data_IF_384247562102
#
_entry.id   IF_384247562102
#
_cell.length_a   1.000
_cell.length_b   1.000
_cell.length_c   1.000
_cell.angle_alpha   90.00
_cell.angle_beta   90.00
_cell.angle_gamma   90.00
#
_symmetry.space_group_name_H-M   'P 1'
#
loop_
_entity.id
_entity.type
_entity.pdbx_description
1 polymer ?
#
# COMPACT_ATOMS: atom_id res chain seq x y z
N UNK A 1 -11.15 -11.01 1.06
CA UNK A 1 -10.29 -11.92 0.39
C UNK A 1 -9.11 -11.17 0.08
N UNK A 2 -8.09 -11.44 0.85
CA UNK A 2 -6.69 -10.18 0.47
C UNK A 2 -6.64 -10.98 -0.96
N UNK A 3 -5.96 -9.69 -1.90
CA UNK A 3 -5.18 -9.51 -2.65
C UNK A 3 -3.79 -9.64 -2.87
N UNK A 4 -3.22 -10.55 -3.48
CA UNK A 4 -1.70 -10.81 -4.01
C UNK A 4 -1.16 -9.46 -5.07
N UNK A 5 -0.06 -9.30 -4.46
CA UNK A 5 0.34 -7.62 -5.44
C UNK A 5 1.91 -8.40 -5.76
N UNK A 6 2.02 -7.57 -6.93
CA UNK A 6 4.01 -7.33 -7.72
C UNK A 6 3.90 -5.71 -7.36
N UNK A 7 5.53 -5.75 -6.72
CA UNK A 7 5.73 -4.37 -6.73
C UNK A 7 5.77 -3.36 -8.46
N UNK A 8 5.09 -2.73 -8.78
CA UNK A 8 5.88 -1.94 -9.84
C UNK A 8 7.23 -0.88 -9.41
N UNK A 9 8.07 -0.51 -11.00
CA UNK A 9 8.74 0.29 -10.69
C UNK A 9 8.27 1.88 -10.58
N UNK A 10 7.71 2.36 -9.45
CA UNK A 10 7.78 3.84 -8.97
C UNK A 10 8.93 4.94 -8.99
N UNK A 11 9.90 4.19 -9.21
CA UNK A 11 11.21 4.88 -9.67
C UNK A 11 11.46 5.97 -10.40
N UNK A 12 11.63 5.01 -12.22
CA UNK A 12 11.27 5.30 -13.46
C UNK A 12 10.05 6.02 -13.50
N UNK A 13 8.87 5.70 -12.50
CA UNK A 13 7.19 6.34 -12.90
C UNK A 13 7.59 7.99 -12.39
N UNK A 14 8.56 7.77 -11.04
CA UNK A 14 8.20 9.09 -10.66
C UNK A 14 9.52 9.96 -10.89
N UNK A 15 10.12 9.53 -12.31
CA UNK A 15 11.29 10.38 -12.34
C UNK A 15 10.93 11.96 -13.17
N UNK A 16 11.26 12.90 -12.66
CA UNK A 16 11.00 14.34 -13.22
C UNK A 16 10.26 14.89 -12.04
N UNK A 17 9.67 13.86 -10.64
CA UNK A 17 9.17 14.74 -9.91
C UNK A 17 10.01 14.95 -8.32
N UNK A 18 9.73 15.95 -7.67
CA UNK A 18 10.44 16.43 -6.49
C UNK A 18 10.09 16.01 -5.17
N UNK A 19 9.02 16.33 -5.17
CA UNK A 19 7.82 15.53 -4.23
C UNK A 19 7.01 14.73 -4.41
N UNK A 20 7.23 13.44 -3.73
CA UNK A 20 5.49 12.64 -3.66
C UNK A 20 4.97 12.04 -2.12
N UNK A 21 3.85 12.33 -2.42
CA UNK A 21 3.20 11.39 -1.01
C UNK A 21 2.89 10.05 -1.18
N UNK A 22 3.49 9.19 -0.53
CA UNK A 22 2.94 7.54 -0.76
C UNK A 22 1.64 7.57 0.21
N UNK A 23 0.83 6.88 -0.22
CA UNK A 23 -0.98 6.44 0.14
C UNK A 23 -0.82 5.13 0.44
N UNK A 24 -1.00 4.45 1.06
CA UNK A 24 -1.02 2.46 1.48
C UNK A 24 -2.43 2.35 1.85
N UNK A 25 -2.70 1.62 0.92
CA UNK A 25 -4.00 0.68 1.80
C UNK A 25 -3.36 -0.59 2.76
N UNK A 26 -3.37 -0.12 3.69
CA UNK A 26 -2.79 -0.78 5.14
C UNK A 26 -3.26 -2.53 5.14
N UNK A 27 -4.30 -2.59 4.16
CA UNK A 27 -4.76 -3.93 4.36
C UNK A 27 -3.92 -5.04 3.35
N UNK A 28 -4.70 -5.24 2.11
CA UNK A 28 -4.41 -6.01 1.14
C UNK A 28 -2.53 -6.02 0.92
N UNK A 29 -2.10 -4.92 0.62
CA UNK A 29 -0.74 -4.59 0.39
C UNK A 29 0.47 -5.22 1.78
N UNK A 30 -0.12 -5.00 2.76
CA UNK A 30 0.29 -5.27 4.13
C UNK A 30 0.56 -6.94 4.50
N UNK A 31 -0.56 -7.57 3.84
CA UNK A 31 -0.77 -8.78 3.88
C UNK A 31 0.43 -9.71 2.94
N UNK A 32 0.25 -9.23 1.35
CA UNK A 32 0.91 -9.29 0.70
C UNK A 32 2.75 -9.55 0.93
N UNK A 33 2.77 -7.98 2.01
CA UNK A 33 4.29 -8.31 2.08
C UNK A 33 4.51 -8.91 3.59
N UNK A 34 3.92 -9.40 4.67
CA UNK A 34 4.15 -10.00 5.37
C UNK A 34 3.96 -11.56 5.04
N UNK A 35 3.41 -12.16 3.92
CA UNK A 35 3.72 -13.52 3.61
C UNK A 35 4.24 -13.44 2.50
N UNK A 36 4.85 -12.89 1.58
CA UNK A 36 6.09 -12.63 0.92
C UNK A 36 7.64 -12.78 1.78
N UNK A 37 7.71 -12.02 2.62
CA UNK A 37 8.13 -11.79 3.70
C UNK A 37 8.78 -13.28 4.86
N UNK A 38 7.92 -13.79 4.75
CA UNK A 38 7.49 -15.07 6.02
C UNK A 38 7.50 -14.54 7.38
N UNK A 39 7.09 -13.31 7.25
CA UNK A 39 7.00 -12.21 8.42
C UNK A 39 5.52 -12.50 9.64
N UNK A 40 5.23 -12.19 10.43
CA UNK A 40 4.10 -11.85 11.37
C UNK A 40 3.74 -10.18 10.67
N UNK A 41 2.08 -10.66 10.18
CA UNK A 41 1.57 -9.45 9.89
C UNK A 41 1.17 -9.00 11.00
N UNK A 42 0.81 -8.69 12.39
CA UNK A 42 0.79 -8.22 13.35
C UNK A 42 1.06 -8.89 14.82
N UNK A 43 2.28 -8.27 15.43
CA UNK A 43 2.96 -8.57 16.56
C UNK A 43 2.16 -7.59 17.83
N UNK A 44 0.92 -7.97 18.44
CA UNK A 44 -0.36 -7.31 19.39
C UNK A 44 0.81 -7.14 20.51
N UNK A 45 1.90 -7.47 21.28
CA UNK A 45 2.79 -6.37 21.64
C UNK A 45 3.82 -5.95 22.02
N UNK A 46 4.34 -5.72 20.69
CA UNK A 46 5.33 -4.77 20.15
C UNK A 46 4.91 -3.57 18.84
N UNK A 47 3.78 -4.02 18.25
CA UNK A 47 3.90 -2.88 17.42
C UNK A 47 1.93 -2.65 17.63
N UNK A 48 1.43 -1.90 18.13
CA UNK A 48 0.35 -1.04 18.06
C UNK A 48 -0.40 -1.29 16.80
N UNK A 49 -1.04 -2.45 16.38
CA UNK A 49 -2.20 -2.92 15.00
C UNK A 49 -0.99 -2.93 14.00
N UNK A 50 0.03 -2.32 13.86
CA UNK A 50 0.75 -2.12 12.81
C UNK A 50 2.07 -3.83 12.22
N UNK A 51 1.67 -3.49 11.44
CA UNK A 51 2.91 -4.65 10.36
C UNK A 51 3.61 -4.33 10.12
N UNK A 52 4.73 -4.45 11.12
CA UNK A 52 6.00 -4.72 11.17
C UNK A 52 6.72 -4.68 9.39
N UNK A 53 6.56 -5.72 8.49
CA UNK A 53 7.05 -6.08 7.34
C UNK A 53 6.69 -4.68 6.51
N UNK A 54 5.64 -4.08 6.52
CA UNK A 54 4.63 -3.44 6.02
C UNK A 54 5.07 -2.04 5.96
N UNK A 55 5.80 -1.69 7.16
CA UNK A 55 6.47 -0.37 7.65
C UNK A 55 7.67 -0.46 7.15
N UNK A 56 8.47 -1.69 7.16
CA UNK A 56 9.79 -2.04 6.58
C UNK A 56 10.02 -1.37 4.85
N UNK A 57 8.84 -2.26 4.44
CA UNK A 57 8.89 -1.96 2.74
C UNK A 57 8.69 -0.32 2.49
N UNK A 58 7.68 0.57 3.74
CA UNK A 58 7.31 1.63 2.78
C UNK A 58 8.77 2.46 3.43
N UNK A 59 9.63 2.21 4.22
CA UNK A 59 10.99 2.59 5.06
C UNK A 59 11.74 2.70 3.21
N UNK A 60 12.30 1.44 3.39
CA UNK A 60 12.94 0.74 2.03
C UNK A 60 12.33 1.91 0.34
N UNK A 61 11.11 2.12 0.52
CA UNK A 61 10.50 2.54 -0.95
C UNK A 61 10.46 3.81 -0.50
N UNK A 62 11.26 4.49 0.36
CA UNK A 62 11.62 5.88 0.89
C UNK A 62 13.09 6.36 0.48
N UNK A 63 13.45 5.22 0.80
CA UNK A 63 15.03 5.36 0.49
C UNK A 63 15.57 5.40 -0.64
N UNK A 64 14.64 4.56 -1.24
CA UNK A 64 15.15 4.43 -2.94
C UNK A 64 14.92 5.87 -3.80
N UNK A 65 13.47 6.36 -3.41
CA UNK A 65 13.02 7.40 -3.73
C UNK A 65 14.02 8.83 -3.36
N UNK A 66 14.67 8.83 -2.20
CA UNK A 66 15.24 9.76 -1.55
C UNK A 66 16.75 9.57 -2.04
N UNK A 67 17.31 8.69 -2.96
CA UNK A 67 18.21 8.35 -3.13
C UNK A 67 18.72 8.99 -4.57
N UNK A 68 16.97 9.12 -5.49
CA UNK A 68 16.93 9.35 -6.49
C UNK A 68 16.84 11.30 -6.91
N UNK A 69 16.17 11.74 -5.32
CA UNK A 69 16.22 13.22 -4.91
C UNK A 69 15.02 13.08 -5.05
N UNK A 70 14.18 12.56 -4.47
CA UNK A 70 12.81 12.58 -5.02
C UNK A 70 12.10 13.03 -3.01
N UNK A 71 11.95 13.77 -2.74
CA UNK A 71 11.22 14.28 -1.21
C UNK A 71 9.89 12.94 -0.95
N UNK A 72 10.05 12.53 0.32
CA UNK A 72 8.66 11.54 0.62
C UNK A 72 8.51 11.22 1.95
N UNK A 73 7.08 12.19 1.59
CA UNK A 73 5.89 12.15 2.95
C UNK A 73 5.47 10.50 2.31
N UNK A 74 4.21 10.07 4.06
CA UNK A 74 3.58 8.70 3.92
C UNK A 74 1.97 8.95 4.74
N UNK A 75 0.79 9.23 3.64
CA UNK A 75 -0.44 9.31 4.23
C UNK A 75 -0.58 8.53 5.60
N UNK A 76 -0.57 8.30 6.47
CA UNK A 76 -0.66 7.19 7.61
C UNK A 76 -2.28 7.50 8.22
N UNK A 77 -2.30 6.23 8.33
CA UNK A 77 -3.97 6.29 9.29
C UNK A 77 -3.77 5.67 10.38
N UNK A 78 -3.87 5.94 11.38
CA UNK A 78 -3.72 5.16 12.90
C UNK A 78 -5.05 3.87 13.11
N UNK A 79 -5.84 4.08 12.29
CA UNK A 79 -7.19 3.49 12.49
C UNK A 79 -7.64 2.32 12.17
N UNK A 80 -8.06 1.38 12.45
CA UNK A 80 -7.94 -0.24 12.17
C UNK A 80 -9.36 -0.01 11.18
N UNK A 81 -10.08 0.70 11.41
CA UNK A 81 -11.58 0.70 10.09
C UNK A 81 -11.13 1.60 8.68
N UNK A 82 -9.86 2.68 9.18
CA UNK A 82 -9.57 3.02 7.94
C UNK A 82 -8.28 2.52 7.08
N UNK A 83 -7.98 1.41 7.31
CA UNK A 83 -6.92 0.00 6.76
C UNK A 83 -7.43 0.02 5.14
N UNK A 84 -8.89 -0.05 4.92
CA UNK A 84 -9.28 -0.25 3.25
C UNK A 84 -9.55 1.56 3.00
N UNK A 85 -8.88 1.76 2.48
CA UNK A 85 -8.71 2.76 1.34
C UNK A 85 -9.67 2.74 0.51
N UNK A 86 -10.04 1.79 0.02
CA UNK A 86 -11.75 1.74 -0.82
C UNK A 86 -13.19 2.33 -0.13
N UNK A 87 -12.93 2.17 1.51
CA UNK A 87 -13.73 2.29 2.02
C UNK A 87 -13.81 3.71 3.10
N UNK A 88 -12.64 4.58 2.92
CA UNK A 88 -12.32 5.78 3.61
C UNK A 88 -13.81 6.33 3.40
N UNK A 89 -13.94 7.15 4.26
CA UNK A 89 -15.25 8.51 4.34
C UNK A 89 -14.68 9.92 3.84
N UNK A 90 -15.79 10.50 3.17
CA UNK A 90 -15.29 11.26 3.14
C UNK A 90 -14.48 12.65 3.19
N UNK A 91 -14.27 12.19 5.14
CA UNK A 91 -13.45 13.35 5.85
C UNK A 91 -11.88 12.74 5.49
N UNK A 92 -11.85 11.39 5.43
CA UNK A 92 -10.33 11.32 5.30
C UNK A 92 -10.05 11.59 4.13
N UNK A 93 -10.85 11.39 2.52
CA UNK A 93 -10.64 11.46 1.43
C UNK A 93 -10.29 13.17 1.02
N UNK A 94 -11.13 14.18 2.32
CA UNK A 94 -10.36 15.27 2.55
C UNK A 94 -9.18 16.20 2.87
N UNK A 95 -9.00 14.69 3.77
CA UNK A 95 -7.40 14.68 4.18
C UNK A 95 -6.62 14.56 3.56
N UNK A 96 -6.85 13.75 2.76
CA UNK A 96 -5.66 13.40 1.57
C UNK A 96 -5.98 13.79 0.99
N UNK A 97 -6.74 14.69 -0.18
CA UNK A 97 -7.03 16.24 -1.08
C UNK A 97 -6.12 17.40 -0.43
N UNK A 98 -6.12 17.41 0.78
CA UNK A 98 -5.14 18.77 1.30
C UNK A 98 -3.77 18.43 1.36
N UNK A 99 -3.22 16.97 1.69
CA UNK A 99 -1.97 16.31 1.66
C UNK A 99 -1.57 16.85 0.47
N UNK A 100 -2.45 15.87 -0.85
CA UNK A 100 -1.65 15.70 -2.32
C UNK A 100 -1.39 17.34 -2.80
N UNK A 101 -2.20 18.06 -2.50
CA UNK A 101 -1.61 19.69 -2.99
C UNK A 101 -0.22 19.85 -2.61
N UNK A 102 0.64 19.38 -1.71
CA UNK A 102 1.86 19.82 -1.40
C UNK A 102 2.56 18.99 -2.27
N UNK A 103 2.70 18.38 -2.54
CA UNK A 103 3.17 16.76 -3.94
C UNK A 103 3.12 16.84 -4.99
N UNK A 104 4.15 17.16 -5.55
CA UNK A 104 3.97 17.02 -7.40
C UNK A 104 3.16 15.53 -7.89
N UNK A 105 3.25 14.20 -6.68
CA UNK A 105 2.85 12.72 -7.21
C UNK A 105 2.12 12.32 -5.94
N UNK A 106 1.54 11.81 -6.64
CA UNK A 106 0.87 10.28 -5.30
C UNK A 106 1.17 9.38 -5.36
N UNK A 107 1.70 8.63 -4.72
CA UNK A 107 2.23 6.97 -4.95
C UNK A 107 0.77 6.16 -4.28
N UNK A 108 0.31 4.89 -5.11
CA UNK A 108 -0.62 4.67 -4.37
C UNK A 108 -0.46 2.99 -3.92
N UNK A 109 -0.20 2.96 -3.04
CA UNK A 109 0.11 1.44 -2.82
C UNK A 109 -1.06 1.14 -2.46
N UNK A 110 -2.09 0.04 -3.35
CA UNK A 110 -3.39 -0.94 -3.35
C UNK A 110 -3.71 -1.46 -4.79
N UNK A 111 -4.77 -1.57 -4.62
CA UNK A 111 -5.58 -1.94 -5.53
C UNK A 111 -5.88 -1.46 -6.62
N UNK A 112 -6.58 -1.68 -7.64
CA UNK A 112 -7.21 -0.29 -8.86
C UNK A 112 -8.04 0.25 -8.19
N UNK A 113 -9.15 -0.45 -7.25
CA UNK A 113 -10.13 0.27 -6.79
C UNK A 113 -9.69 1.04 -5.36
N UNK A 114 -8.66 1.01 -5.11
CA UNK A 114 -7.51 1.95 -4.01
C UNK A 114 -7.21 2.89 -5.10
N UNK A 115 -6.68 2.26 -5.92
CA UNK A 115 -6.19 3.78 -6.89
C UNK A 115 -6.99 5.04 -7.51
N UNK A 116 -8.42 4.26 -7.98
CA UNK A 116 -9.33 4.80 -8.57
C UNK A 116 -9.90 5.75 -6.98
N UNK A 117 -9.98 5.02 -6.16
CA UNK A 117 -10.55 6.06 -4.94
C UNK A 117 -9.17 7.50 -4.77
N UNK A 118 -8.04 7.44 -5.46
CA UNK A 118 -7.15 8.26 -4.68
C UNK A 118 -7.41 9.11 -5.96
N UNK A 119 -7.46 8.94 -7.01
CA UNK A 119 -7.70 9.40 -8.26
C UNK A 119 -9.06 10.39 -8.45
N UNK A 120 -9.79 9.92 -8.05
CA UNK A 120 -11.05 10.61 -7.65
C UNK A 120 -11.17 11.39 -6.11
N UNK A 121 -9.90 11.33 -5.84
CA UNK A 121 -10.21 12.36 -4.31
C UNK A 121 -8.99 13.81 -4.39
N UNK A 122 -7.92 13.09 -5.27
CA UNK A 122 -6.85 14.26 -5.72
C UNK A 122 -7.38 14.98 -7.22
N UNK A 123 -8.00 15.56 -7.02
CA UNK A 123 -8.69 16.50 -7.84
C UNK A 123 -7.92 18.03 -8.63
N UNK A 124 -6.70 17.36 -9.00
CA UNK A 124 -5.41 18.18 -9.37
C UNK A 124 -4.82 17.77 -10.47
N UNK A 125 -4.81 18.67 -11.79
CA UNK A 125 -3.83 18.23 -12.94
C UNK A 125 -2.70 18.12 -12.92
N UNK A 126 -2.02 18.40 -12.33
CA UNK A 126 -0.72 18.64 -11.96
C UNK A 126 -0.05 18.02 -10.92
N UNK A 127 -0.85 16.76 -10.11
CA UNK A 127 -0.36 15.95 -9.20
C UNK A 127 -0.50 14.69 -10.16
N UNK A 128 1.00 14.56 -10.51
CA UNK A 128 0.62 12.70 -10.78
C UNK A 128 0.20 11.39 -10.02
N UNK A 129 -0.62 10.79 -10.44
CA UNK A 129 -0.78 9.41 -9.49
C UNK A 129 -0.41 8.13 -10.21
N UNK A 130 0.71 7.66 -9.40
CA UNK A 130 1.44 6.54 -10.09
C UNK A 130 1.19 5.28 -9.07
N UNK A 131 0.91 4.24 -9.52
CA UNK A 131 0.49 2.93 -9.23
C UNK A 131 1.53 2.27 -9.02
N UNK A 132 1.74 2.03 -7.53
CA UNK A 132 3.32 1.21 -7.25
C UNK A 132 3.01 -0.17 -6.71
N UNK A 133 1.92 -0.48 -6.70
CA UNK A 133 1.83 -1.89 -6.40
C UNK A 133 0.47 -2.76 -7.81
N UNK A 134 0.96 -3.77 -8.47
CA UNK A 134 -0.72 -4.53 -9.18
C UNK A 134 -0.88 -5.91 -8.75
N UNK A 135 -2.19 -5.82 -8.76
CA UNK A 135 -2.94 -7.04 -8.40
C UNK A 135 -3.01 -7.93 -9.03
N UNK A 136 -2.29 -9.27 -8.59
CA UNK A 136 -1.57 -9.89 -9.32
C UNK A 136 -2.46 -11.50 -9.32
N UNK A 137 -3.06 -11.52 -8.47
CA UNK A 137 -4.19 -12.77 -8.03
C UNK A 137 -4.74 -12.17 -6.58
N UNK A 138 -6.02 -13.70 -6.44
CA UNK A 138 -6.15 -13.70 -4.80
C UNK A 138 -5.37 -14.57 -4.08
N UNK A 139 -5.33 -13.98 -3.21
CA UNK A 139 -4.58 -15.04 -2.12
C UNK A 139 -5.54 -15.63 -0.79
N UNK A 140 -5.34 -16.60 -0.79
CA UNK A 140 -6.43 -17.83 0.27
C UNK A 140 -5.26 -18.38 1.17
N UNK A 141 -5.18 -17.52 2.08
CA UNK A 141 -4.58 -17.79 3.44
C UNK A 141 -4.97 -18.17 4.31
N UNK A 142 -4.65 -19.36 5.73
CA UNK A 142 -4.83 -19.73 7.04
C UNK A 142 -4.24 -18.98 8.01
N UNK A 143 -5.37 -18.21 8.90
CA UNK A 143 -4.51 -17.10 9.97
C UNK A 143 -4.26 -18.34 10.89
N UNK A 144 -2.73 -18.13 11.76
CA UNK A 144 -2.15 -18.60 12.38
C UNK A 144 -1.83 -17.40 13.61
N UNK A 145 -2.30 -17.70 14.72
CA UNK A 145 -2.34 -16.90 15.84
C UNK A 145 -0.99 -17.77 16.78
N UNK A 146 0.45 -17.19 16.43
CA UNK A 146 1.39 -17.84 17.16
C UNK A 146 1.73 -17.28 18.85
N UNK A 147 1.89 -17.79 20.08
CA UNK A 147 2.19 -17.22 20.89
C UNK A 147 3.71 -16.33 20.81
N UNK A 148 3.91 -14.95 21.78
CA UNK A 148 2.71 -14.51 22.21
C UNK A 148 1.95 -13.55 21.21
N UNK A 149 1.14 -13.75 20.84
CA UNK A 149 0.04 -13.15 20.28
C UNK A 149 0.38 -12.11 18.23
N UNK A 150 1.61 -13.09 18.40
CA UNK A 150 1.63 -12.79 16.72
C UNK A 150 0.58 -13.98 16.00
N UNK A 151 0.24 -12.71 14.69
CA UNK A 151 -0.75 -13.21 14.04
C UNK A 151 0.09 -13.22 12.61
N UNK A 152 0.39 -15.05 11.97
CA UNK A 152 0.90 -14.98 11.21
C UNK A 152 -0.15 -15.89 9.96
N UNK A 153 0.95 -16.09 8.60
CA UNK A 153 -0.29 -16.32 7.76
C UNK A 153 0.10 -17.96 7.04
N UNK A 154 -0.49 -19.09 7.10
CA UNK A 154 -0.17 -20.24 6.66
C UNK A 154 -0.96 -20.58 5.37
N UNK A 155 -0.34 -22.01 5.11
CA UNK A 155 -0.94 -22.57 3.90
C UNK A 155 -1.13 -21.40 2.30
N UNK A 156 -0.53 -20.01 2.20
CA UNK A 156 -0.96 -19.47 1.25
C UNK A 156 -0.51 -19.81 -0.06
N UNK A 157 -2.08 -19.30 -1.32
CA UNK A 157 -1.78 -20.26 -2.34
C UNK A 157 -2.65 -18.66 -2.96
N UNK A 158 -1.91 -18.13 -3.78
CA UNK A 158 -2.27 -17.53 -4.78
C UNK A 158 -2.90 -17.74 -5.55
N UNK A 159 -3.92 -18.01 -6.55
CA UNK A 159 -5.51 -17.83 -7.28
C UNK A 159 -4.86 -16.38 -8.34
N UNK A 160 -4.37 -17.04 -9.50
CA UNK A 160 -4.09 -15.84 -10.36
C UNK A 160 -5.17 -15.13 -10.56
N UNK A 161 -5.27 -13.82 -11.08
CA UNK A 161 -6.66 -13.37 -11.69
C UNK A 161 -6.54 -13.81 -13.25
N UNK A 162 -7.50 -14.48 -13.74
CA UNK A 162 -7.71 -15.15 -14.83
C UNK A 162 -7.59 -13.97 -15.98
N UNK A 163 -7.51 -12.56 -15.90
CA UNK A 163 -7.70 -11.24 -16.94
C UNK A 163 -6.02 -10.97 -17.30
N UNK A 164 -4.70 -12.35 -17.72
CA UNK A 164 -4.01 -11.84 -18.36
C UNK A 164 -4.58 -11.67 -20.18
N UNK A 165 -5.00 -10.07 -20.31
CA UNK A 165 -5.10 -9.93 -21.81
C UNK A 165 -4.24 -10.57 -22.73
N UNK A 166 -4.44 -11.53 -23.56
CA UNK A 166 -3.75 -11.78 -24.71
C UNK A 166 -3.20 -10.72 -25.11
N UNK A 167 -2.00 -11.28 -25.74
CA UNK A 167 -0.97 -10.05 -26.70
C UNK A 167 -1.52 -9.87 -28.32
#
# INVERSE_FOLDING_TARGET
MPLHFNDLDVTSEAAGLRSVLIVPCNMCPAVTVAVREEQPFIRLFRNFLKSAPFEQYLADLRSRLNEKGISTDVFRSPVPHQWFMCMWTAGRSRKLRERAKQHDGVIVLGCTSATQTVRDTVESPDCRIIEGMEATGIMNAKLKIAPPGNVCFEDCKVVPNSCQKAA
#
